data_IF_789902440459
#
_entry.id   IF_789902440459
#
_cell.length_a   1.000
_cell.length_b   1.000
_cell.length_c   1.000
_cell.angle_alpha   90.00
_cell.angle_beta   90.00
_cell.angle_gamma   90.00
#
_symmetry.space_group_name_H-M   'P 1'
#
loop_
_entity.id
_entity.type
_entity.pdbx_description
1 polymer ?
#
# COMPACT_ATOMS: atom_id res chain seq x y z
N UNK A 1 9.30 -23.14 -8.26
CA UNK A 1 9.15 -21.97 -6.89
C UNK A 1 7.99 -21.17 -7.41
N UNK A 2 6.73 -21.82 -6.92
CA UNK A 2 5.19 -21.14 -7.17
C UNK A 2 5.37 -20.22 -6.30
N UNK A 3 4.91 -19.57 -7.62
CA UNK A 3 4.14 -17.97 -7.52
C UNK A 3 2.92 -18.12 -6.10
N UNK A 4 1.88 -18.79 -6.36
CA UNK A 4 0.70 -18.99 -5.64
C UNK A 4 0.94 -18.84 -4.27
N UNK A 5 1.85 -19.97 -3.54
CA UNK A 5 2.38 -19.79 -2.58
C UNK A 5 2.79 -18.30 -1.58
N UNK A 6 3.35 -17.20 -2.06
CA UNK A 6 3.53 -16.53 -2.08
C UNK A 6 2.65 -15.37 -1.49
N UNK A 7 1.33 -15.24 -1.89
CA UNK A 7 0.33 -14.51 -1.30
C UNK A 7 -0.75 -15.39 -0.82
N UNK A 8 -0.42 -15.89 -0.33
CA UNK A 8 -1.56 -17.10 0.76
C UNK A 8 -0.36 -17.35 2.03
N UNK A 9 -0.46 -16.05 2.51
CA UNK A 9 0.13 -15.16 3.65
C UNK A 9 -1.59 -14.81 4.50
N UNK A 10 -1.81 -15.15 4.92
CA UNK A 10 -3.15 -14.84 5.66
C UNK A 10 -3.66 -13.53 5.86
N UNK A 11 -4.51 -13.10 4.59
CA UNK A 11 -4.60 -11.67 4.61
C UNK A 11 -6.09 -11.67 5.88
N UNK A 12 -5.26 -11.13 7.53
CA UNK A 12 -6.18 -11.09 8.25
C UNK A 12 -7.46 -11.13 7.99
N UNK A 13 -8.17 -11.89 8.74
CA UNK A 13 -9.91 -11.93 8.34
C UNK A 13 -10.47 -10.89 7.68
N UNK A 14 -11.16 -10.67 6.44
CA UNK A 14 -11.56 -9.50 6.49
C UNK A 14 -12.94 -9.61 7.63
N UNK A 15 -13.15 -10.10 8.49
CA UNK A 15 -13.92 -9.92 9.84
C UNK A 15 -13.42 -8.06 10.54
N UNK A 16 -12.64 -7.66 9.97
CA UNK A 16 -12.68 -6.44 10.28
C UNK A 16 -12.93 -5.02 10.43
N UNK A 17 -13.16 -5.39 8.97
CA UNK A 17 -13.64 -4.08 7.75
C UNK A 17 -15.12 -4.05 7.87
N UNK A 18 -15.37 -2.64 8.42
CA UNK A 18 -16.75 -2.09 8.54
C UNK A 18 -17.47 -2.00 6.96
N UNK A 19 -18.91 -3.18 7.76
CA UNK A 19 -19.69 -3.75 6.45
C UNK A 19 -19.72 -2.20 5.51
N UNK A 20 -20.20 -1.29 6.11
CA UNK A 20 -20.58 0.29 5.52
C UNK A 20 -19.35 0.14 4.27
N UNK A 21 -17.47 0.42 4.82
CA UNK A 21 -17.19 0.55 3.73
C UNK A 21 -16.68 -0.32 2.61
N UNK A 22 -17.40 -1.59 2.99
CA UNK A 22 -17.06 -2.69 1.81
C UNK A 22 -17.92 -2.39 1.05
N UNK A 23 -19.37 -2.04 1.34
CA UNK A 23 -20.95 -1.45 0.31
C UNK A 23 -19.98 -0.16 -0.47
N UNK A 24 -19.62 0.61 -0.12
CA UNK A 24 -18.86 1.67 -0.49
C UNK A 24 -17.91 1.59 -1.56
N UNK A 25 -16.93 0.59 -1.24
CA UNK A 25 -15.98 0.23 -2.25
C UNK A 25 -16.52 -0.50 -3.29
N UNK A 26 -17.73 -1.74 -2.84
CA UNK A 26 -18.42 -1.96 -4.25
C UNK A 26 -19.17 -1.20 -5.00
N UNK A 27 -19.59 -0.53 -4.17
CA UNK A 27 -20.32 0.69 -5.25
C UNK A 27 -19.32 1.44 -6.00
N UNK A 28 -18.13 2.14 -5.75
CA UNK A 28 -16.94 2.38 -5.97
C UNK A 28 -16.71 1.44 -7.41
N UNK A 29 -16.49 -0.04 -6.95
CA UNK A 29 -15.73 -0.69 -8.01
C UNK A 29 -16.55 -0.87 -9.51
N UNK A 30 -17.55 -0.52 -9.26
CA UNK A 30 -19.02 -0.76 -10.60
C UNK A 30 -18.88 0.39 -11.25
N UNK A 31 -18.21 1.46 -10.83
CA UNK A 31 -18.35 2.68 -11.80
C UNK A 31 -17.46 2.66 -13.34
N UNK A 32 -18.49 3.05 -14.21
CA UNK A 32 -17.64 3.20 -16.03
C UNK A 32 -15.98 3.37 -15.22
N UNK A 33 -15.31 3.16 -16.08
CA UNK A 33 -13.47 2.68 -16.33
C UNK A 33 -13.37 4.30 -16.63
N UNK A 34 -13.74 5.33 -17.22
CA UNK A 34 -13.10 6.90 -17.73
C UNK A 34 -13.74 7.11 -16.31
N UNK A 35 -14.66 7.00 -15.22
CA UNK A 35 -15.14 7.61 -14.14
C UNK A 35 -13.95 7.19 -13.09
N UNK A 36 -13.93 5.83 -12.76
CA UNK A 36 -12.39 5.15 -12.06
C UNK A 36 -11.71 6.13 -12.39
N UNK A 37 -11.04 6.06 -13.35
CA UNK A 37 -9.88 6.91 -14.51
C UNK A 37 -9.74 8.08 -13.74
N UNK A 38 -10.91 8.87 -13.68
CA UNK A 38 -10.77 10.34 -13.29
C UNK A 38 -10.64 10.90 -12.13
N UNK A 39 -11.00 9.65 -11.00
CA UNK A 39 -10.99 9.98 -9.59
C UNK A 39 -10.18 8.87 -8.75
N UNK A 40 -9.33 8.17 -9.48
CA UNK A 40 -8.57 7.17 -8.65
C UNK A 40 -7.17 7.47 -8.38
N UNK A 41 -6.95 9.00 -8.50
CA UNK A 41 -5.61 9.20 -8.60
C UNK A 41 -6.22 10.32 -7.49
N UNK A 42 -5.26 10.30 -6.27
CA UNK A 42 -5.53 11.19 -4.86
C UNK A 42 -4.26 11.77 -4.83
N UNK A 43 -3.46 12.89 -4.56
CA UNK A 43 -2.42 13.64 -4.38
C UNK A 43 -2.60 12.71 -2.42
N UNK A 44 -1.51 11.93 -2.57
CA UNK A 44 -1.45 11.37 -1.16
C UNK A 44 0.68 11.56 -0.83
N UNK A 45 0.42 12.68 0.26
CA UNK A 45 1.86 12.73 0.58
C UNK A 45 2.23 11.41 1.30
N UNK A 46 3.61 11.16 0.89
CA UNK A 46 3.77 9.95 1.32
C UNK A 46 5.24 10.45 2.42
N UNK A 47 4.91 10.56 3.46
CA UNK A 47 6.21 10.88 4.50
C UNK A 47 7.67 9.92 3.85
N UNK A 48 8.88 10.71 4.01
CA UNK A 48 9.94 9.94 3.92
C UNK A 48 10.32 9.93 2.43
N UNK A 49 9.17 9.54 1.39
CA UNK A 49 9.45 9.26 -0.29
C UNK A 49 9.68 10.39 -0.23
N UNK A 50 8.52 11.68 -0.27
CA UNK A 50 8.49 12.69 -1.20
C UNK A 50 8.99 13.89 -0.90
N UNK A 51 10.16 13.90 0.02
CA UNK A 51 11.17 14.98 0.68
C UNK A 51 12.40 14.87 0.13
N UNK A 52 12.63 14.07 -0.99
CA UNK A 52 13.96 14.33 -1.68
C UNK A 52 13.71 13.97 -3.16
N UNK A 53 14.54 14.05 -3.95
CA UNK A 53 14.28 14.24 -5.61
C UNK A 53 14.61 12.71 -5.43
N UNK A 54 15.47 11.85 -4.72
CA UNK A 54 16.22 10.40 -4.64
C UNK A 54 16.71 10.43 -3.80
N UNK A 55 16.68 8.91 -3.27
CA UNK A 55 17.68 8.27 -2.02
C UNK A 55 18.12 6.93 -3.11
N UNK A 56 19.63 6.73 -2.18
CA UNK A 56 20.20 5.45 -2.66
C UNK A 56 20.83 4.89 -1.84
N UNK A 57 21.23 3.88 -1.33
CA UNK A 57 21.78 2.96 -0.29
C UNK A 57 23.09 2.11 -0.79
N UNK A 58 24.21 1.97 0.06
CA UNK A 58 24.92 1.00 -0.66
C UNK A 58 25.10 -0.43 -0.17
N UNK A 59 23.72 -1.06 0.45
CA UNK A 59 23.70 -1.98 0.66
C UNK A 59 21.77 -2.06 1.23
N UNK A 60 21.29 -3.39 0.73
CA UNK A 60 19.77 -3.94 1.50
C UNK A 60 19.62 -3.59 2.63
N UNK A 61 20.61 -3.65 3.19
CA UNK A 61 20.71 -3.28 5.38
C UNK A 61 20.38 -2.67 5.53
N UNK A 62 21.00 -0.96 4.98
CA UNK A 62 20.67 0.30 5.37
C UNK A 62 19.37 0.40 4.48
N UNK A 63 19.05 0.10 3.75
CA UNK A 63 17.17 0.43 2.86
C UNK A 63 16.29 -0.17 3.63
N UNK A 64 16.44 -1.31 4.34
CA UNK A 64 15.23 -1.53 5.34
C UNK A 64 15.17 -0.86 6.82
N UNK A 65 16.73 -0.63 7.38
CA UNK A 65 16.70 -0.07 8.43
C UNK A 65 16.14 1.66 8.07
N UNK A 66 16.20 2.03 7.22
CA UNK A 66 15.81 3.33 6.60
C UNK A 66 14.87 3.37 6.49
N UNK A 67 13.86 2.51 6.01
CA UNK A 67 12.65 2.03 5.93
C UNK A 67 11.69 1.80 7.53
N UNK A 68 12.42 0.96 8.32
CA UNK A 68 11.47 0.99 9.64
C UNK A 68 11.75 2.17 10.40
N UNK A 69 12.99 2.82 10.63
CA UNK A 69 12.72 3.97 11.28
C UNK A 69 11.97 5.18 10.53
N UNK A 70 11.83 5.51 9.17
CA UNK A 70 11.28 6.71 8.41
C UNK A 70 9.88 6.52 8.38
N UNK A 71 9.84 5.55 7.80
CA UNK A 71 8.35 4.99 6.93
C UNK A 71 7.58 4.84 7.95
N UNK A 72 5.99 5.61 7.48
CA UNK A 72 4.73 5.24 8.32
C UNK A 72 4.45 4.19 7.95
N UNK A 73 3.82 3.07 8.92
CA UNK A 73 3.51 1.50 8.70
C UNK A 73 3.12 1.14 7.49
N UNK A 74 1.58 2.09 7.55
CA UNK A 74 0.81 2.23 6.70
C UNK A 74 1.10 2.61 5.30
N UNK A 75 2.20 2.65 4.90
CA UNK A 75 3.14 2.46 3.74
C UNK A 75 3.73 1.20 3.22
N UNK A 76 3.74 0.04 4.31
CA UNK A 76 3.73 -1.49 4.08
C UNK A 76 5.63 -1.50 4.02
N UNK A 77 6.63 -0.67 3.78
CA UNK A 77 8.09 -0.65 3.49
C UNK A 77 8.63 -1.92 4.77
N UNK A 78 8.22 -1.39 6.07
CA UNK A 78 8.66 -1.85 7.16
C UNK A 78 8.68 -3.69 6.98
N UNK A 79 9.12 -4.57 7.99
CA UNK A 79 8.99 -5.80 8.14
C UNK A 79 8.01 -6.10 8.44
N UNK A 80 7.41 -6.97 8.06
CA UNK A 80 5.92 -7.69 8.66
C UNK A 80 6.04 -9.11 8.99
#
# INVERSE_FOLDING_TARGET
>A
MNLEARYDRDMGATSDIPADWLADFEAAAQRPLPLRMRYAFIHTHKPGLDEGLFRAFDTMAEYRDWCERTLPSWLGYGRV
#
